data_IF_220656905260
#
_entry.id   IF_220656905260
#
_cell.length_a   1.000
_cell.length_b   1.000
_cell.length_c   1.000
_cell.angle_alpha   90.00
_cell.angle_beta   90.00
_cell.angle_gamma   90.00
#
_symmetry.space_group_name_H-M   'P 1'
#
loop_
_entity.id
_entity.type
_entity.pdbx_description
1 polymer ?
#
# COMPACT_ATOMS: atom_id res chain seq x y z
N UNK A 1 -11.90 19.13 19.59
CA UNK A 1 -11.09 19.68 19.05
C UNK A 1 -9.57 18.99 18.75
N UNK A 2 -8.86 18.17 17.93
CA UNK A 2 -7.77 18.11 17.16
C UNK A 2 -6.91 18.26 18.19
N UNK A 3 -5.55 17.72 18.52
CA UNK A 3 -4.58 18.61 19.59
C UNK A 3 -3.39 18.61 18.90
N UNK A 4 -3.27 20.04 18.09
CA UNK A 4 -1.80 20.01 17.53
C UNK A 4 -0.86 19.51 18.76
N UNK A 5 0.08 18.53 17.90
CA UNK A 5 1.21 17.57 18.59
C UNK A 5 2.87 18.85 18.71
N UNK A 6 2.69 19.70 17.62
CA UNK A 6 4.11 20.23 17.28
C UNK A 6 4.54 20.89 18.14
N UNK A 7 3.94 21.61 19.66
CA UNK A 7 4.53 21.95 20.59
C UNK A 7 4.77 20.91 21.59
N UNK A 8 3.78 20.28 22.43
CA UNK A 8 3.86 19.07 22.90
C UNK A 8 4.27 17.88 22.92
N UNK A 9 4.64 17.86 21.48
CA UNK A 9 4.95 16.16 20.81
C UNK A 9 4.12 15.10 21.39
N UNK A 10 4.49 14.09 21.11
CA UNK A 10 3.85 12.83 21.76
C UNK A 10 3.82 12.29 23.15
N UNK A 11 4.77 12.56 23.68
CA UNK A 11 4.73 12.26 24.85
C UNK A 11 3.33 12.47 25.98
N UNK A 12 2.31 13.48 25.79
CA UNK A 12 1.47 14.32 26.55
C UNK A 12 -0.13 13.03 26.33
N UNK A 13 0.28 12.33 24.75
CA UNK A 13 -0.86 11.25 24.43
C UNK A 13 -0.49 9.67 24.67
N UNK A 14 0.84 9.00 25.08
CA UNK A 14 1.39 7.92 24.92
C UNK A 14 0.93 7.24 26.20
N UNK A 15 0.52 7.85 26.82
CA UNK A 15 -0.33 7.40 28.21
C UNK A 15 -1.77 6.98 28.45
N UNK A 16 -2.43 7.59 27.14
CA UNK A 16 -3.73 7.47 26.93
C UNK A 16 -4.18 6.10 25.97
N UNK A 17 -3.13 5.77 25.13
CA UNK A 17 -3.45 4.60 24.23
C UNK A 17 -2.81 3.17 24.70
N UNK A 18 -3.25 2.26 24.40
CA UNK A 18 -2.93 0.79 24.80
C UNK A 18 -2.14 0.67 23.04
N UNK A 19 -2.61 0.49 22.05
CA UNK A 19 -2.12 0.57 20.87
C UNK A 19 -1.94 2.15 19.62
N UNK A 20 -0.97 1.69 19.10
CA UNK A 20 -0.70 2.88 18.26
C UNK A 20 -0.47 2.47 16.41
N UNK A 21 -1.50 2.95 15.97
CA UNK A 21 -1.20 2.54 14.10
C UNK A 21 -0.02 3.71 13.64
N UNK A 22 0.76 3.16 13.02
CA UNK A 22 1.76 4.37 12.52
C UNK A 22 2.51 3.86 11.15
N UNK A 23 2.16 4.85 10.57
CA UNK A 23 2.52 4.92 9.05
C UNK A 23 3.60 4.69 8.83
N UNK A 24 4.28 4.20 7.55
CA UNK A 24 5.67 3.61 7.14
C UNK A 24 5.84 4.68 6.01
N UNK A 25 5.62 5.05 5.39
CA UNK A 25 5.87 6.01 4.18
C UNK A 25 5.87 7.61 4.76
N UNK A 26 7.16 8.04 4.35
CA UNK A 26 7.21 9.64 5.14
C UNK A 26 7.25 9.61 6.71
N UNK A 27 6.94 8.68 7.46
CA UNK A 27 6.93 8.66 9.07
C UNK A 27 8.62 7.56 9.03
N UNK A 28 8.20 6.28 8.90
CA UNK A 28 9.61 5.68 9.03
C UNK A 28 10.83 5.66 8.32
N UNK A 29 10.38 5.95 7.16
CA UNK A 29 11.33 6.09 6.15
C UNK A 29 10.97 7.52 5.32
N UNK A 30 12.14 7.97 4.26
CA UNK A 30 11.14 8.46 3.49
C UNK A 30 11.47 8.17 1.81
N UNK A 31 11.94 6.84 1.52
CA UNK A 31 12.56 6.05 1.03
C UNK A 31 13.80 5.55 0.04
N UNK A 32 14.87 6.49 1.31
CA UNK A 32 16.36 6.54 1.25
C UNK A 32 17.05 5.85 2.34
N UNK A 33 16.49 6.48 3.51
CA UNK A 33 17.14 5.60 4.69
C UNK A 33 15.84 5.93 6.11
N UNK A 34 15.57 5.45 7.10
CA UNK A 34 15.07 5.30 8.51
C UNK A 34 15.31 6.80 8.98
N UNK A 35 13.78 7.23 9.42
CA UNK A 35 13.92 8.13 10.29
C UNK A 35 14.17 7.92 11.53
N UNK A 36 15.11 8.05 12.25
CA UNK A 36 16.18 7.56 13.62
C UNK A 36 14.87 7.65 14.65
N UNK A 37 14.77 9.33 14.18
CA UNK A 37 14.01 10.01 15.73
C UNK A 37 12.07 9.23 15.62
N UNK A 38 11.61 8.69 14.61
CA UNK A 38 10.15 7.70 14.80
C UNK A 38 11.11 6.66 15.05
N UNK A 39 12.08 5.68 14.87
CA UNK A 39 12.72 4.41 15.33
C UNK A 39 12.58 4.57 16.86
N UNK A 40 13.19 5.93 17.56
CA UNK A 40 13.89 5.72 18.66
C UNK A 40 12.34 6.08 19.61
N UNK A 41 10.96 6.72 19.09
CA UNK A 41 9.91 6.92 19.29
C UNK A 41 9.11 4.96 19.55
N UNK A 42 9.39 4.32 18.63
CA UNK A 42 8.88 3.03 18.24
C UNK A 42 9.61 2.27 19.81
N UNK A 43 10.67 2.12 20.04
CA UNK A 43 11.68 1.27 21.20
C UNK A 43 10.99 2.50 22.13
N UNK A 44 10.25 3.45 22.87
CA UNK A 44 9.83 4.04 24.08
C UNK A 44 8.67 3.76 23.91
N UNK A 45 7.50 3.60 22.78
CA UNK A 45 6.17 2.53 23.43
C UNK A 45 6.42 1.26 23.74
N UNK A 46 7.22 0.83 23.20
CA UNK A 46 7.63 -0.90 23.65
C UNK A 46 8.38 -1.07 25.02
N UNK A 47 9.10 -0.18 25.56
CA UNK A 47 9.34 -0.10 26.63
C UNK A 47 8.74 0.20 27.62
N UNK A 48 7.30 1.53 27.28
CA UNK A 48 6.43 1.59 28.08
C UNK A 48 5.14 0.48 28.11
N UNK A 49 5.34 -0.78 27.84
CA UNK A 49 4.39 -1.85 27.35
C UNK A 49 3.49 -1.66 26.89
N UNK A 50 3.38 -0.30 25.66
CA UNK A 50 2.08 -0.60 24.73
C UNK A 50 2.59 -1.18 23.18
N UNK A 51 1.43 -1.36 22.59
CA UNK A 51 1.79 -1.76 21.60
C UNK A 51 1.83 -1.32 20.44
N UNK A 52 2.15 -1.58 19.15
CA UNK A 52 2.28 -0.76 17.85
C UNK A 52 2.01 -1.88 16.59
N UNK A 53 1.11 -1.22 15.80
CA UNK A 53 1.35 -1.88 13.96
C UNK A 53 2.04 -0.72 13.43
N UNK A 54 3.08 -1.32 12.74
CA UNK A 54 3.29 -0.60 11.29
C UNK A 54 2.63 -0.54 10.22
N UNK A 55 1.41 0.09 9.58
CA UNK A 55 0.42 0.52 8.97
C UNK A 55 1.23 1.01 7.55
N UNK A 56 0.88 0.48 6.36
CA UNK A 56 1.18 0.89 4.59
C UNK A 56 0.28 0.85 3.77
N UNK A 57 0.19 1.93 3.07
CA UNK A 57 -0.56 1.30 1.48
C UNK A 57 0.22 0.60 0.23
N UNK A 58 1.19 0.16 1.22
CA UNK A 58 2.52 -0.45 -0.31
C UNK A 58 1.72 -1.37 -0.64
N UNK A 59 1.42 -1.57 -2.10
CA UNK A 59 0.73 -2.81 -2.61
C UNK A 59 1.34 -3.81 -2.73
N UNK A 60 2.02 -4.40 -2.07
CA UNK A 60 3.31 -5.60 -1.81
C UNK A 60 2.66 -6.02 -0.25
N UNK A 61 3.24 -7.64 -0.29
CA UNK A 61 3.03 -8.59 1.01
C UNK A 61 4.34 -7.86 2.20
N UNK A 62 3.79 -8.16 3.45
CA UNK A 62 4.06 -7.80 4.47
C UNK A 62 5.90 -7.86 4.13
N UNK A 63 6.21 -9.44 3.69
CA UNK A 63 7.47 -9.89 3.73
C UNK A 63 8.52 -8.94 2.83
N UNK A 64 8.04 -8.77 1.56
CA UNK A 64 8.63 -7.65 0.75
C UNK A 64 8.63 -6.08 1.48
N UNK A 65 8.05 -5.75 2.44
CA UNK A 65 7.98 -4.53 3.06
C UNK A 65 9.00 -4.50 3.83
N UNK A 66 8.76 -5.99 4.67
CA UNK A 66 10.34 -6.12 6.03
C UNK A 66 10.98 -6.36 5.67
N UNK A 67 11.52 -6.74 4.30
CA UNK A 67 12.77 -7.37 3.35
C UNK A 67 13.14 -5.87 3.05
N UNK A 68 12.32 -5.31 2.57
CA UNK A 68 12.58 -3.34 2.51
C UNK A 68 13.47 -2.80 3.26
N UNK A 69 12.47 -2.54 5.08
CA UNK A 69 13.26 -1.87 5.93
C UNK A 69 14.36 -2.87 6.29
N UNK A 70 14.33 -3.78 6.26
CA UNK A 70 15.38 -4.39 6.65
C UNK A 70 16.89 -4.36 6.06
N UNK A 71 16.86 -3.98 4.92
CA UNK A 71 18.40 -3.30 4.07
C UNK A 71 18.54 -2.30 4.69
N UNK A 72 17.45 -1.13 4.96
CA UNK A 72 18.05 0.18 5.17
C UNK A 72 17.90 -0.17 6.36
N UNK A 73 18.26 -1.08 6.97
CA UNK A 73 18.35 -0.88 9.00
C UNK A 73 18.17 -1.37 10.15
N UNK A 74 16.64 -1.50 9.41
CA UNK A 74 15.57 -1.79 10.37
C UNK A 74 16.08 -2.79 11.31
N UNK A 75 15.81 -3.26 12.87
CA UNK A 75 16.12 -4.09 13.29
C UNK A 75 14.78 -5.27 13.03
N UNK A 76 14.92 -6.57 13.01
CA UNK A 76 13.83 -7.60 12.63
C UNK A 76 12.40 -7.67 13.41
N UNK A 77 13.22 -7.10 14.62
CA UNK A 77 12.03 -7.12 16.23
C UNK A 77 11.41 -5.70 15.94
N UNK A 78 11.71 -4.94 15.31
CA UNK A 78 10.63 -3.64 15.17
C UNK A 78 9.59 -4.07 13.97
N UNK A 79 10.69 -4.57 12.73
CA UNK A 79 9.43 -5.14 11.65
C UNK A 79 8.56 -6.34 11.95
N UNK A 80 8.16 -7.10 12.91
CA UNK A 80 6.89 -8.04 12.78
C UNK A 80 6.09 -7.81 13.00
N UNK A 81 5.79 -6.34 12.90
CA UNK A 81 4.64 -5.54 13.18
C UNK A 81 4.38 -5.12 12.10
N UNK A 82 4.36 -5.13 10.82
CA UNK A 82 4.37 -4.80 9.56
C UNK A 82 2.97 -5.31 9.56
N UNK A 83 2.16 -4.04 8.70
CA UNK A 83 1.10 -4.63 7.86
C UNK A 83 0.80 -3.77 6.72
N UNK A 84 0.32 -4.07 5.30
CA UNK A 84 0.31 -3.73 4.25
C UNK A 84 -1.00 -3.88 3.74
N UNK A 85 -1.55 -2.90 2.58
CA UNK A 85 -2.32 -3.00 1.98
C UNK A 85 -2.54 -4.54 0.93
N UNK A 86 -1.17 -4.59 0.61
CA UNK A 86 -1.18 -5.62 0.03
C UNK A 86 -1.35 -6.98 0.52
N UNK A 87 -0.67 -7.32 1.70
CA UNK A 87 -1.44 -8.09 2.51
C UNK A 87 -2.84 -8.12 2.61
N UNK A 88 -3.45 -7.10 3.37
CA UNK A 88 -4.79 -7.30 3.08
C UNK A 88 -5.56 -7.74 1.92
N UNK A 89 -5.23 -7.20 0.27
CA UNK A 89 -5.53 -7.72 -0.68
C UNK A 89 -5.39 -9.21 -0.87
N UNK A 90 -3.96 -9.68 -0.52
CA UNK A 90 -4.00 -11.15 -0.68
C UNK A 90 -4.71 -11.93 0.14
N UNK A 91 -4.95 -11.46 1.54
CA UNK A 91 -6.45 -12.37 2.21
C UNK A 91 -7.02 -12.27 1.77
N UNK A 92 -7.66 -11.23 1.10
CA UNK A 92 -9.44 -10.79 0.71
C UNK A 92 -9.36 -12.07 -0.44
N UNK A 93 -8.61 -11.83 -1.10
CA UNK A 93 -8.47 -12.59 -2.64
C UNK A 93 -8.20 -13.89 -2.02
N UNK A 94 -7.15 -14.59 -1.39
CA UNK A 94 -7.60 -15.98 -1.27
C UNK A 94 -9.27 -16.54 -0.39
N UNK A 95 -9.48 -15.86 0.00
CA UNK A 95 -11.02 -15.88 0.65
C UNK A 95 -11.87 -15.47 -0.02
N UNK A 96 -12.07 -14.61 -1.09
CA UNK A 96 -13.30 -14.08 -2.02
C UNK A 96 -13.11 -14.20 -2.94
N UNK A 97 -11.87 -14.54 -3.88
CA UNK A 97 -11.60 -14.89 -5.36
C UNK A 97 -10.39 -15.36 -5.39
N UNK A 98 -10.14 -17.10 -4.83
CA UNK A 98 -9.66 -18.30 -4.88
C UNK A 98 -9.58 -18.45 -6.32
N UNK A 99 -10.18 -18.47 -7.65
CA UNK A 99 -10.57 -18.96 -8.72
C UNK A 99 -10.63 -18.15 -9.61
N UNK A 100 -11.17 -16.98 -9.62
CA UNK A 100 -11.09 -16.24 -10.34
C UNK A 100 -10.24 -15.94 -11.44
N UNK A 101 -10.34 -15.38 -12.43
CA UNK A 101 -9.68 -14.78 -13.91
C UNK A 101 -9.77 -13.60 -13.31
N UNK A 102 -8.46 -12.42 -13.25
CA UNK A 102 -7.67 -10.79 -13.40
C UNK A 102 -6.95 -10.42 -14.16
N UNK A 103 -7.54 -9.55 -14.48
CA UNK A 103 -6.42 -8.32 -15.63
C UNK A 103 -5.79 -7.69 -14.42
N UNK A 104 -4.44 -7.40 -14.80
CA UNK A 104 -3.66 -7.05 -13.73
C UNK A 104 -3.31 -5.80 -14.48
N UNK A 105 -3.43 -4.23 -13.14
CA UNK A 105 -3.25 -2.79 -13.62
C UNK A 105 -1.80 -2.92 -12.89
N UNK A 106 -1.02 -2.68 -13.24
CA UNK A 106 0.12 -2.11 -12.54
C UNK A 106 1.70 -2.72 -13.29
N UNK A 107 2.76 -1.85 -12.57
CA UNK A 107 4.02 -2.24 -13.39
C UNK A 107 4.20 -3.74 -12.53
N UNK A 108 5.18 -4.42 -13.61
CA UNK A 108 5.82 -5.87 -13.30
C UNK A 108 6.36 -6.06 -12.63
N UNK A 109 6.67 -5.43 -11.92
CA UNK A 109 7.74 -5.22 -10.23
C UNK A 109 6.66 -5.97 -8.84
N UNK A 110 5.51 -5.58 -9.27
CA UNK A 110 3.84 -5.90 -8.68
C UNK A 110 4.05 -7.27 -8.20
N UNK A 111 4.93 -7.89 -9.33
CA UNK A 111 4.44 -9.63 -9.41
C UNK A 111 4.26 -10.73 -8.10
N UNK A 112 5.32 -10.11 -7.02
CA UNK A 112 5.22 -10.53 -5.75
C UNK A 112 4.17 -10.38 -4.98
N UNK A 113 3.22 -9.76 -5.03
CA UNK A 113 1.45 -9.56 -4.20
C UNK A 113 0.48 -10.87 -5.05
N UNK A 114 0.53 -11.06 -6.30
CA UNK A 114 0.08 -12.10 -6.38
C UNK A 114 0.55 -13.71 -6.92
N UNK A 115 2.01 -13.98 -6.67
CA UNK A 115 2.97 -15.09 -6.76
C UNK A 115 1.93 -16.30 -6.93
N UNK A 116 1.19 -16.36 -5.57
CA UNK A 116 0.00 -17.57 -5.40
C UNK A 116 -1.11 -17.47 -6.50
N UNK A 117 -1.33 -16.36 -7.31
CA UNK A 117 -2.74 -16.51 -8.18
C UNK A 117 -1.73 -16.29 -9.28
N UNK A 118 -0.58 -16.66 -9.99
CA UNK A 118 -0.35 -16.52 -10.70
C UNK A 118 -0.78 -16.75 -12.16
N UNK A 119 -1.37 -18.57 -12.13
CA UNK A 119 -2.59 -19.32 -12.95
C UNK A 119 -3.64 -18.24 -12.83
N UNK A 120 -4.86 -17.38 -12.32
CA UNK A 120 -5.55 -16.60 -12.06
C UNK A 120 -5.10 -15.51 -13.18
N UNK A 121 -4.07 -15.15 -13.36
CA UNK A 121 -3.82 -13.71 -13.92
C UNK A 121 -3.69 -13.98 -15.93
N UNK A 122 -4.28 -13.37 -16.30
CA UNK A 122 -4.57 -13.27 -17.59
C UNK A 122 -4.22 -11.84 -18.55
N UNK A 123 -3.94 -11.99 -19.32
CA UNK A 123 -3.29 -10.89 -20.43
C UNK A 123 -4.89 -10.27 -21.54
N UNK A 124 -5.98 -11.24 -21.59
CA UNK A 124 -6.91 -11.63 -22.36
C UNK A 124 -8.35 -10.81 -21.66
N UNK A 125 -8.19 -9.47 -22.68
CA UNK A 125 -9.38 -8.88 -22.12
C UNK A 125 -10.75 -9.10 -22.20
N UNK A 126 -11.03 -10.15 -23.06
CA UNK A 126 -12.07 -10.93 -23.19
C UNK A 126 -12.83 -11.73 -22.05
N UNK A 127 -12.29 -12.37 -21.20
CA UNK A 127 -11.95 -13.54 -20.47
C UNK A 127 -11.33 -12.68 -18.89
N UNK A 128 -12.18 -12.13 -18.39
CA UNK A 128 -11.60 -11.65 -17.16
C UNK A 128 -12.71 -11.40 -15.72
N UNK A 129 -12.69 -11.88 -14.84
CA UNK A 129 -14.03 -11.59 -13.83
C UNK A 129 -13.85 -9.85 -13.16
N UNK A 130 -11.99 -9.40 -12.99
CA UNK A 130 -12.17 -8.33 -12.21
C UNK A 130 -10.45 -7.76 -12.54
N UNK A 131 -10.29 -6.13 -12.08
CA UNK A 131 -8.84 -5.63 -12.60
C UNK A 131 -8.54 -5.84 -10.96
N UNK A 132 -7.10 -6.37 -11.00
CA UNK A 132 -6.27 -5.99 -9.70
C UNK A 132 -5.25 -5.02 -9.93
N UNK A 133 -5.48 -3.81 -9.35
CA UNK A 133 -4.96 -2.47 -9.55
C UNK A 133 -4.07 -2.01 -8.42
N UNK A 134 -2.90 -2.35 -8.68
CA UNK A 134 -1.97 -2.23 -8.02
C UNK A 134 -0.81 -0.88 -8.13
N UNK A 135 -0.68 -0.44 -9.36
CA UNK A 135 -0.15 0.66 -9.91
C UNK A 135 -0.64 1.02 -11.37
N UNK A 136 0.16 1.93 -11.85
CA UNK A 136 0.29 2.59 -13.37
C UNK A 136 0.56 1.40 -13.98
N UNK A 137 0.52 1.06 -15.04
CA UNK A 137 1.97 0.84 -16.34
C UNK A 137 3.31 1.70 -16.33
N UNK A 138 4.24 0.84 -16.19
CA UNK A 138 5.38 1.67 -16.70
C UNK A 138 5.05 2.54 -17.79
N UNK A 139 4.77 2.10 -19.19
CA UNK A 139 4.85 3.53 -20.08
C UNK A 139 3.68 4.43 -20.19
N UNK A 140 3.07 4.27 -18.91
CA UNK A 140 1.69 4.99 -18.90
C UNK A 140 1.72 5.50 -17.13
N UNK A 141 2.79 6.08 -16.41
CA UNK A 141 2.37 6.35 -15.60
C UNK A 141 2.16 7.23 -14.93
N UNK A 142 2.18 8.54 -15.76
CA UNK A 142 1.48 9.99 -15.73
C UNK A 142 0.63 10.33 -16.23
N UNK A 143 -0.16 8.94 -17.43
CA UNK A 143 -1.40 9.66 -18.00
C UNK A 143 -2.55 9.25 -17.54
N UNK A 144 -3.29 9.94 -16.96
CA UNK A 144 -4.57 9.57 -16.65
C UNK A 144 -5.50 9.30 -17.68
N UNK A 145 -5.44 10.09 -18.45
CA UNK A 145 -6.20 10.17 -19.90
C UNK A 145 -6.14 8.85 -20.49
N UNK A 146 -5.32 7.93 -20.97
CA UNK A 146 -5.00 6.46 -20.95
C UNK A 146 -6.00 5.52 -20.23
N UNK A 147 -5.81 5.98 -18.58
CA UNK A 147 -6.90 5.06 -18.39
C UNK A 147 -8.44 5.19 -18.55
N UNK A 148 -8.48 6.49 -18.05
CA UNK A 148 -10.31 6.49 -18.24
C UNK A 148 -10.79 5.98 -20.02
N UNK A 149 -9.71 5.92 -21.03
CA UNK A 149 -10.25 5.29 -22.56
C UNK A 149 -9.99 4.20 -22.20
N UNK A 150 -9.30 3.49 -21.67
CA UNK A 150 -9.16 2.10 -21.66
C UNK A 150 -9.96 1.00 -20.50
N UNK A 151 -10.21 2.13 -19.56
CA UNK A 151 -11.56 0.94 -18.64
C UNK A 151 -12.49 1.52 -18.81
N UNK A 152 -13.35 2.70 -19.62
CA UNK A 152 -14.43 2.88 -20.36
C UNK A 152 -15.62 1.51 -21.15
N UNK A 153 -14.29 0.99 -21.32
CA UNK A 153 -15.59 -0.48 -22.00
C UNK A 153 -15.40 -1.28 -21.01
N UNK A 154 -14.65 -0.83 -19.80
CA UNK A 154 -15.12 -2.46 -19.11
C UNK A 154 -15.59 -1.43 -17.44
N UNK A 155 -16.76 -1.02 -17.40
CA UNK A 155 -17.38 0.25 -16.49
C UNK A 155 -18.34 -1.02 -15.87
N UNK A 156 -18.48 -2.12 -16.40
CA UNK A 156 -18.94 -2.83 -15.35
C UNK A 156 -18.19 -4.36 -14.96
N UNK A 157 -17.14 -4.10 -14.82
CA UNK A 157 -16.62 -5.70 -14.31
C UNK A 157 -16.36 -4.54 -13.11
N UNK A 158 -15.23 -5.63 -11.88
CA UNK A 158 -15.45 -4.77 -10.87
C UNK A 158 -13.48 -4.32 -10.91
N UNK A 159 -13.11 -3.45 -9.69
CA UNK A 159 -11.40 -3.90 -9.52
C UNK A 159 -11.27 -3.77 -7.95
N UNK A 160 -10.38 -4.45 -7.73
CA UNK A 160 -9.68 -4.41 -6.20
C UNK A 160 -8.50 -4.08 -6.51
N UNK A 161 -8.39 -2.34 -5.92
CA UNK A 161 -7.34 -1.60 -5.63
C UNK A 161 -6.31 -1.69 -4.45
N UNK A 162 -5.35 -1.89 -4.50
CA UNK A 162 -4.56 -2.14 -3.26
C UNK A 162 -3.79 -1.13 -2.69
N UNK A 163 -3.58 -0.12 -3.39
CA UNK A 163 -3.20 0.86 -3.02
C UNK A 163 -4.12 2.00 -3.11
N UNK A 164 -5.44 2.66 -2.11
CA UNK A 164 -5.76 3.82 -1.91
C UNK A 164 -5.29 5.05 -2.32
N UNK A 165 -3.86 5.29 -1.96
CA UNK A 165 -3.54 6.69 -2.33
C UNK A 165 -3.14 7.21 -3.53
N UNK A 166 -3.56 8.33 -4.08
CA UNK A 166 -3.56 9.04 -5.51
C UNK A 166 -2.26 9.73 -5.74
N UNK A 167 -1.96 9.85 -4.93
CA UNK A 167 0.20 10.56 -5.46
C UNK A 167 0.63 9.51 -4.39
N UNK A 168 2.28 9.86 -4.38
CA UNK A 168 3.18 9.86 -3.47
C UNK A 168 4.36 10.58 -3.27
N UNK A 169 4.95 10.94 -2.74
CA UNK A 169 6.37 11.91 -2.79
C UNK A 169 7.51 10.86 -2.64
N UNK A 170 8.20 10.63 -3.75
CA UNK A 170 9.43 9.97 -3.73
C UNK A 170 10.48 10.96 -4.11
N UNK A 171 11.25 11.37 -2.81
CA UNK A 171 12.60 12.21 -2.77
C UNK A 171 12.19 13.60 -3.67
N UNK A 172 12.30 14.07 -4.69
CA UNK A 172 11.69 14.94 -5.26
C UNK A 172 10.93 15.14 -6.63
N UNK A 173 10.48 13.94 -6.67
CA UNK A 173 9.33 13.50 -8.03
C UNK A 173 8.21 13.09 -6.91
N UNK A 174 6.69 14.02 -7.27
CA UNK A 174 5.26 13.20 -7.05
C UNK A 174 5.02 12.33 -8.05
N UNK A 175 5.09 10.74 -7.95
CA UNK A 175 4.01 9.91 -8.65
C UNK A 175 3.05 9.61 -8.35
N UNK A 176 1.94 9.12 -9.26
CA UNK A 176 0.64 8.34 -9.11
C UNK A 176 0.54 7.20 -8.95
N UNK A 177 -0.37 6.68 -7.66
CA UNK A 177 -0.67 5.33 -7.33
C UNK A 177 -2.00 4.81 -7.71
N UNK A 178 -2.15 4.21 -7.49
CA UNK A 178 -3.16 3.01 -7.71
C UNK A 178 -5.00 3.62 -7.57
N UNK A 179 -4.73 4.30 -6.82
CA UNK A 179 -6.15 4.81 -6.43
C UNK A 179 -6.22 5.41 -7.04
N UNK A 180 -5.60 6.62 -7.71
CA UNK A 180 -5.26 7.43 -8.80
C UNK A 180 -6.28 6.44 -9.68
N UNK A 181 -5.49 5.66 -10.60
CA UNK A 181 -6.79 4.43 -11.24
C UNK A 181 -8.07 4.21 -11.15
N UNK A 182 -8.27 4.18 -9.98
CA UNK A 182 -9.28 3.58 -9.24
C UNK A 182 -10.37 4.51 -9.05
N UNK A 183 -9.95 5.96 -8.51
CA UNK A 183 -10.56 6.94 -8.49
C UNK A 183 -11.21 7.00 -9.72
N UNK A 184 -10.66 7.51 -10.83
CA UNK A 184 -10.83 7.45 -12.65
C UNK A 184 -12.31 6.36 -12.97
N UNK A 185 -11.83 5.20 -12.47
CA UNK A 185 -12.82 3.85 -12.82
C UNK A 185 -14.00 4.49 -11.82
N UNK A 186 -14.28 4.71 -10.73
CA UNK A 186 -15.22 5.29 -10.29
C UNK A 186 -16.15 5.84 -10.38
N UNK A 187 -15.73 6.94 -10.99
CA UNK A 187 -15.87 8.15 -11.40
C UNK A 187 -16.92 7.97 -12.98
N UNK A 188 -16.80 6.67 -13.14
CA UNK A 188 -17.03 6.54 -14.47
C UNK A 188 -18.41 5.57 -14.40
N UNK A 189 -18.35 5.16 -13.30
CA UNK A 189 -19.70 4.44 -12.60
C UNK A 189 -18.86 2.38 -12.80
N UNK A 190 -17.86 2.48 -12.73
CA UNK A 190 -17.13 1.41 -12.22
C UNK A 190 -17.12 0.77 -10.94
#
# INVERSE_FOLDING_TARGET
MTKNLDNEGFRSLVNQYDLFFIDIWGVIHNGIKLNKAAIDVIEKIEKLGKEYILLTNAPRPNETVKLFLNKMGMSKYIQKRVYTSGEAALNYLKKKHPKEVFFHIGPPKDFDLFIDFKKNKTKNLENFSYFLCTGLFENYDDDLNYYKDFLKKYIKKKMICTNPDLIVDKGNKRELCAGSVAMIFEKMGG
#
